data_IF_619911782666
#
_entry.id   IF_619911782666
#
_cell.length_a   1.000
_cell.length_b   1.000
_cell.length_c   1.000
_cell.angle_alpha   90.00
_cell.angle_beta   90.00
_cell.angle_gamma   90.00
#
_symmetry.space_group_name_H-M   'P 1'
#
loop_
_entity.id
_entity.type
_entity.pdbx_description
1 polymer ?
#
# COMPACT_ATOMS: atom_id res chain seq x y z
N UNK A 1 80.61 5.02 45.03
CA UNK A 1 79.38 5.75 44.82
C UNK A 1 79.06 5.85 43.57
N UNK A 2 78.49 4.47 42.89
CA UNK A 2 78.55 4.15 41.38
C UNK A 2 77.17 5.25 41.57
N UNK A 3 77.16 6.55 40.25
CA UNK A 3 76.15 7.04 40.26
C UNK A 3 74.92 6.35 39.11
N UNK A 4 73.67 6.37 40.44
CA UNK A 4 72.27 5.52 39.21
C UNK A 4 72.44 6.42 37.54
N UNK A 5 72.25 6.05 37.21
CA UNK A 5 71.87 6.60 35.77
C UNK A 5 70.25 6.67 35.33
N UNK A 6 70.21 8.18 36.02
CA UNK A 6 69.08 8.66 35.68
C UNK A 6 68.57 7.94 34.10
N UNK A 7 67.39 7.79 33.50
CA UNK A 7 66.66 7.70 32.48
C UNK A 7 65.29 8.78 31.78
N UNK A 8 66.06 9.48 31.25
CA UNK A 8 64.47 10.63 30.98
C UNK A 8 63.71 10.21 29.64
N UNK A 9 62.27 9.96 30.34
CA UNK A 9 61.21 9.27 29.19
C UNK A 9 60.09 10.77 28.50
N UNK A 10 60.72 11.10 27.32
CA UNK A 10 59.91 12.39 27.00
C UNK A 10 58.83 12.08 26.22
N UNK A 11 58.00 13.27 26.89
CA UNK A 11 56.20 13.18 27.04
C UNK A 11 55.76 14.04 25.86
N UNK A 12 56.77 14.75 25.17
CA UNK A 12 55.99 14.97 23.86
C UNK A 12 57.65 15.56 22.88
N UNK A 13 57.04 15.30 21.64
CA UNK A 13 58.29 15.40 20.78
C UNK A 13 58.38 16.43 20.19
N UNK A 14 57.88 17.58 20.94
CA UNK A 14 57.44 19.30 20.79
C UNK A 14 58.76 19.91 21.62
N UNK A 15 58.42 19.19 22.95
CA UNK A 15 58.88 20.13 24.22
C UNK A 15 59.90 19.59 25.12
N UNK A 16 60.45 20.35 26.15
CA UNK A 16 62.05 19.29 26.69
C UNK A 16 61.36 19.13 27.67
N UNK A 17 59.91 18.58 28.23
CA UNK A 17 59.15 18.27 29.56
C UNK A 17 59.67 16.84 28.95
N UNK A 18 60.20 15.84 30.34
CA UNK A 18 60.55 14.50 30.46
C UNK A 18 60.03 14.16 32.12
N UNK A 19 59.92 12.74 32.40
CA UNK A 19 59.70 12.20 33.40
C UNK A 19 61.01 11.41 33.74
N UNK A 20 61.83 12.03 34.38
CA UNK A 20 62.95 11.09 35.34
C UNK A 20 62.66 9.79 35.66
N UNK A 21 63.40 8.84 35.43
CA UNK A 21 62.89 7.48 36.14
C UNK A 21 64.55 6.83 36.36
N UNK A 22 64.58 6.18 37.02
CA UNK A 22 65.63 5.34 37.51
C UNK A 22 65.24 3.81 37.06
N UNK A 23 66.19 3.28 35.89
CA UNK A 23 66.05 1.95 35.42
C UNK A 23 66.25 0.94 36.80
N UNK A 24 67.09 1.38 37.56
CA UNK A 24 67.40 0.32 38.22
C UNK A 24 66.60 -0.08 39.36
N UNK A 25 65.41 0.41 39.50
CA UNK A 25 64.02 -0.09 40.07
C UNK A 25 63.13 -1.18 39.48
N UNK A 26 64.11 -2.13 38.77
CA UNK A 26 63.45 -3.43 37.99
C UNK A 26 63.46 -4.77 39.27
N UNK A 27 62.42 -5.41 39.51
CA UNK A 27 62.56 -6.60 40.63
C UNK A 27 63.68 -7.36 39.88
N UNK A 28 64.40 -7.73 40.70
CA UNK A 28 65.48 -8.90 40.95
C UNK A 28 65.16 -9.89 40.93
N UNK A 29 65.67 -11.29 40.24
CA UNK A 29 64.92 -12.56 40.28
C UNK A 29 65.41 -13.07 41.36
N UNK A 30 66.92 -12.66 41.74
CA UNK A 30 67.17 -13.17 42.84
C UNK A 30 66.68 -12.59 44.19
N UNK A 31 66.34 -11.65 44.18
CA UNK A 31 65.78 -11.04 45.25
C UNK A 31 64.42 -11.52 45.92
N UNK A 32 63.56 -11.85 44.46
CA UNK A 32 62.07 -12.62 44.76
C UNK A 32 62.51 -14.31 45.25
N UNK A 33 63.09 -14.49 44.92
CA UNK A 33 64.08 -16.13 45.10
C UNK A 33 64.49 -15.91 46.51
N UNK A 34 64.96 -15.34 47.12
CA UNK A 34 65.78 -14.90 47.98
C UNK A 34 64.53 -14.62 49.24
N UNK A 35 63.21 -13.76 48.95
CA UNK A 35 61.68 -13.64 50.14
C UNK A 35 61.34 -14.88 49.91
N UNK A 36 61.03 -15.70 48.71
CA UNK A 36 60.30 -17.15 48.80
C UNK A 36 60.84 -18.20 49.71
N UNK A 37 61.95 -18.06 49.54
CA UNK A 37 63.46 -18.95 50.76
C UNK A 37 63.18 -18.23 52.21
N UNK A 38 62.31 -17.85 52.78
CA UNK A 38 62.22 -16.69 54.27
C UNK A 38 63.67 -16.20 54.59
N UNK A 39 64.38 -16.16 53.44
CA UNK A 39 66.02 -15.29 53.49
C UNK A 39 65.70 -14.09 54.45
N UNK A 40 65.95 -13.62 55.72
CA UNK A 40 65.86 -12.29 56.47
C UNK A 40 67.45 -11.35 56.08
N UNK A 41 67.33 -10.30 54.89
CA UNK A 41 68.38 -9.69 55.14
C UNK A 41 68.80 -8.90 56.16
N UNK A 42 70.45 -8.74 56.21
CA UNK A 42 70.98 -8.24 57.35
C UNK A 42 70.90 -7.32 57.93
N UNK A 43 70.75 -6.50 59.08
CA UNK A 43 70.19 -4.93 59.43
C UNK A 43 70.59 -3.83 58.48
N UNK A 44 72.16 -3.83 58.39
CA UNK A 44 72.41 -2.36 57.36
C UNK A 44 72.23 -2.44 56.30
N UNK A 45 71.70 -3.90 55.24
CA UNK A 45 71.07 -3.69 54.47
C UNK A 45 69.54 -3.63 54.07
N UNK A 46 68.92 -3.00 55.31
CA UNK A 46 67.45 -3.03 55.48
C UNK A 46 66.99 -1.69 55.42
N UNK A 47 68.29 -1.15 55.82
CA UNK A 47 67.41 0.81 55.85
C UNK A 47 68.13 1.04 54.27
N UNK A 48 68.89 0.43 53.84
CA UNK A 48 69.10 1.36 52.33
C UNK A 48 67.83 0.32 50.91
N UNK A 49 67.33 -0.64 51.74
CA UNK A 49 66.26 -1.10 51.00
C UNK A 49 64.89 -0.77 51.01
N UNK A 50 64.87 -0.67 52.38
CA UNK A 50 63.39 0.76 52.95
C UNK A 50 63.81 1.88 52.06
N UNK A 51 65.19 2.85 51.60
CA UNK A 51 64.98 3.99 51.44
C UNK A 51 64.67 3.94 50.14
N UNK A 52 65.64 2.78 49.08
CA UNK A 52 65.16 2.56 47.59
C UNK A 52 63.71 1.77 47.87
N UNK A 53 63.13 1.43 48.06
CA UNK A 53 61.78 1.26 48.09
C UNK A 53 60.77 2.67 48.16
N UNK A 54 61.36 3.71 49.02
CA UNK A 54 60.73 4.89 49.64
C UNK A 54 60.76 5.49 48.72
N UNK A 55 62.01 5.80 47.36
CA UNK A 55 62.41 6.37 46.15
C UNK A 55 61.24 5.80 45.06
N UNK A 56 61.15 4.24 45.25
CA UNK A 56 60.33 3.62 43.99
C UNK A 56 59.13 4.51 44.32
N UNK A 57 58.54 4.22 45.23
CA UNK A 57 57.12 4.68 45.71
C UNK A 57 57.01 5.84 45.35
N UNK A 58 57.98 6.95 45.32
CA UNK A 58 57.68 8.40 45.51
C UNK A 58 58.10 8.65 43.49
N UNK A 59 58.98 7.72 42.94
CA UNK A 59 58.99 8.25 41.50
C UNK A 59 57.29 7.24 41.25
N UNK A 60 56.88 6.31 41.31
CA UNK A 60 55.62 5.67 41.12
C UNK A 60 54.56 6.70 41.08
N UNK A 61 54.54 7.26 42.51
CA UNK A 61 53.96 8.43 42.98
C UNK A 61 54.08 9.90 41.72
N UNK A 62 55.13 10.35 41.40
CA UNK A 62 55.59 11.23 40.49
C UNK A 62 54.84 10.94 39.10
N UNK A 63 55.27 9.89 38.78
CA UNK A 63 54.44 9.16 37.22
C UNK A 63 52.86 8.87 37.20
N UNK A 64 52.38 8.34 38.08
CA UNK A 64 50.96 8.77 38.44
C UNK A 64 50.27 9.71 38.58
N UNK A 65 50.70 10.59 39.35
CA UNK A 65 50.42 12.19 38.84
C UNK A 65 50.33 12.78 37.42
N UNK A 66 51.61 13.02 36.93
CA UNK A 66 51.84 13.18 35.18
C UNK A 66 50.62 12.15 34.46
N UNK A 67 50.76 10.97 34.78
CA UNK A 67 49.44 10.26 33.90
C UNK A 67 48.29 10.87 33.96
N UNK A 68 47.74 10.91 35.09
CA UNK A 68 46.30 11.87 35.57
C UNK A 68 46.07 13.59 34.85
N UNK A 69 47.30 14.03 35.24
CA UNK A 69 47.35 15.31 34.06
C UNK A 69 47.05 15.28 32.81
N UNK A 70 48.04 13.62 31.79
CA UNK A 70 48.03 13.99 30.38
C UNK A 70 46.76 13.06 30.18
N UNK A 71 45.78 12.44 30.97
CA UNK A 71 44.73 11.91 31.19
C UNK A 71 43.69 13.61 30.94
N UNK A 72 43.79 14.05 32.19
CA UNK A 72 42.94 15.34 31.95
C UNK A 72 43.45 16.07 31.16
N UNK A 73 43.99 16.84 30.18
CA UNK A 73 44.68 17.14 29.07
C UNK A 73 43.64 16.94 28.20
N UNK A 74 44.01 15.17 27.99
CA UNK A 74 43.49 14.65 26.92
C UNK A 74 41.77 14.50 26.89
N UNK A 75 41.13 14.56 27.99
CA UNK A 75 39.82 14.89 27.97
C UNK A 75 39.47 16.44 27.91
N UNK A 76 40.12 17.49 27.99
CA UNK A 76 40.00 18.48 27.90
C UNK A 76 40.20 18.55 26.26
N UNK A 77 41.04 18.14 25.50
CA UNK A 77 41.21 18.23 24.43
C UNK A 77 39.58 17.42 23.30
N UNK A 78 39.61 16.33 23.72
CA UNK A 78 38.49 15.47 23.23
C UNK A 78 36.76 16.31 23.58
N UNK A 79 37.02 17.02 24.27
CA UNK A 79 35.80 18.24 25.00
C UNK A 79 35.88 19.33 23.49
N UNK A 80 36.88 19.87 23.50
CA UNK A 80 37.10 21.08 22.44
C UNK A 80 37.14 20.49 21.04
N UNK A 81 37.64 19.38 20.93
CA UNK A 81 37.33 18.55 19.53
C UNK A 81 35.76 17.90 19.07
N UNK A 82 35.06 17.98 20.29
CA UNK A 82 33.62 17.69 20.29
C UNK A 82 32.87 19.00 19.78
N UNK A 83 33.44 19.95 20.82
CA UNK A 83 33.07 21.62 20.69
C UNK A 83 33.07 21.76 19.00
N UNK A 84 34.45 21.73 18.72
CA UNK A 84 35.00 22.42 17.38
C UNK A 84 33.54 21.90 16.10
N UNK A 85 33.93 20.46 16.56
CA UNK A 85 33.25 19.51 15.27
C UNK A 85 31.26 20.09 15.42
N UNK A 86 30.99 20.20 16.50
CA UNK A 86 29.63 20.76 16.86
C UNK A 86 29.41 22.36 16.33
N UNK A 87 30.14 23.03 16.13
CA UNK A 87 30.34 24.50 15.15
C UNK A 87 30.53 24.08 14.10
N UNK A 88 31.50 23.62 13.74
CA UNK A 88 31.87 23.23 11.86
C UNK A 88 30.40 22.21 11.51
N UNK A 89 29.64 21.59 12.12
CA UNK A 89 28.23 21.29 11.77
C UNK A 89 27.24 22.19 11.62
N UNK A 90 27.46 22.61 12.90
CA UNK A 90 26.43 24.12 12.89
C UNK A 90 26.48 24.91 11.67
N UNK A 91 27.79 25.41 11.14
CA UNK A 91 27.94 26.32 10.74
C UNK A 91 27.69 25.53 8.59
N UNK A 92 27.86 24.33 8.40
CA UNK A 92 27.70 23.61 7.21
C UNK A 92 26.05 23.34 7.11
N UNK A 93 25.87 23.04 8.55
CA UNK A 93 24.29 23.24 8.47
C UNK A 93 23.35 24.88 7.83
N UNK A 94 24.28 25.59 8.15
CA UNK A 94 23.42 27.13 7.47
C UNK A 94 23.95 27.17 5.90
N UNK A 95 25.43 26.35 5.75
CA UNK A 95 25.87 26.44 4.37
C UNK A 95 24.81 25.71 3.42
N UNK A 96 23.88 24.91 4.05
CA UNK A 96 23.44 24.04 3.39
C UNK A 96 22.29 24.48 1.77
N UNK A 97 22.88 23.88 0.73
CA UNK A 97 22.01 24.77 0.14
C UNK A 97 20.42 24.58 -0.55
N UNK A 98 19.88 24.02 0.75
CA UNK A 98 18.36 23.75 0.51
C UNK A 98 17.73 24.71 1.85
N UNK A 99 18.61 25.36 2.12
CA UNK A 99 18.07 26.66 3.13
C UNK A 99 18.23 28.18 2.23
N UNK A 100 18.60 27.87 0.77
CA UNK A 100 18.40 28.78 0.34
C UNK A 100 17.61 28.57 -0.86
N UNK A 101 16.59 27.56 -0.99
CA UNK A 101 15.40 27.61 -1.94
C UNK A 101 14.59 28.12 -1.14
N UNK A 102 13.68 29.16 -1.70
CA UNK A 102 12.55 29.80 -2.06
C UNK A 102 11.54 28.54 -1.71
N UNK A 103 10.76 29.02 -0.03
CA UNK A 103 9.44 28.00 0.18
C UNK A 103 8.60 27.30 -0.40
N UNK A 104 8.73 27.78 -2.09
CA UNK A 104 7.74 27.68 -2.87
C UNK A 104 8.08 26.71 -3.68
N UNK A 105 9.53 26.41 -3.79
CA UNK A 105 10.17 25.33 -4.61
C UNK A 105 10.61 24.27 -4.02
N UNK A 106 10.89 24.40 -2.53
CA UNK A 106 10.77 23.41 -1.45
C UNK A 106 9.35 22.64 -1.52
N UNK A 107 8.20 23.18 -1.39
CA UNK A 107 6.99 22.87 -1.26
C UNK A 107 6.63 21.93 -2.32
N UNK A 108 6.59 22.16 -3.45
CA UNK A 108 6.58 21.66 -4.64
C UNK A 108 7.92 20.40 -4.58
N UNK A 109 9.06 20.74 -3.99
CA UNK A 109 9.97 19.21 -4.17
C UNK A 109 9.10 18.06 -2.84
N UNK A 110 8.54 18.81 -1.66
CA UNK A 110 8.19 17.93 -1.21
C UNK A 110 6.36 17.21 -1.78
N UNK A 111 5.97 18.28 -2.37
CA UNK A 111 4.53 17.00 -2.35
C UNK A 111 4.96 16.58 -3.79
N UNK A 112 5.86 16.41 -4.87
CA UNK A 112 6.45 15.23 -5.33
C UNK A 112 7.04 14.39 -4.83
N UNK A 113 7.65 14.35 -3.66
CA UNK A 113 8.24 13.32 -2.67
C UNK A 113 7.24 12.56 -2.20
N UNK A 114 6.13 12.88 -2.27
CA UNK A 114 4.96 13.03 -1.22
C UNK A 114 3.81 12.10 -2.22
N UNK A 115 3.90 12.45 -3.47
CA UNK A 115 2.90 12.34 -4.64
C UNK A 115 2.29 10.77 -3.93
N UNK A 116 3.06 10.03 -4.10
CA UNK A 116 3.12 8.30 -4.22
C UNK A 116 2.94 8.18 -2.63
N UNK A 117 2.94 8.87 -1.82
CA UNK A 117 2.74 8.52 -0.21
C UNK A 117 1.56 7.51 -0.18
N UNK A 118 2.01 6.07 0.84
CA UNK A 118 0.69 5.75 1.38
C UNK A 118 0.85 4.92 2.71
N UNK A 119 -0.19 5.28 3.36
CA UNK A 119 -0.23 5.18 4.54
C UNK A 119 -0.97 3.76 5.09
N UNK A 120 0.48 2.74 4.77
CA UNK A 120 -0.21 1.11 4.60
C UNK A 120 -0.50 1.03 6.10
N UNK A 121 -1.12 -0.30 6.54
CA UNK A 121 -0.56 -0.99 8.07
C UNK A 121 -0.61 -2.52 7.48
N UNK A 122 0.77 -3.17 7.85
CA UNK A 122 1.48 -2.82 9.15
C UNK A 122 2.36 -1.65 8.72
N UNK A 123 2.70 -0.44 9.29
CA UNK A 123 3.64 0.42 9.09
C UNK A 123 4.94 0.31 8.31
N UNK A 124 4.91 0.15 7.54
CA UNK A 124 6.27 0.35 6.42
C UNK A 124 7.25 1.50 6.45
N UNK A 125 7.95 1.91 6.96
CA UNK A 125 8.40 3.56 6.17
C UNK A 125 9.47 3.43 5.42
N UNK A 126 9.08 2.62 4.30
CA UNK A 126 9.66 2.38 2.77
C UNK A 126 9.64 3.53 1.91
N UNK A 127 8.67 4.62 2.27
CA UNK A 127 8.45 5.73 1.11
C UNK A 127 8.57 7.06 1.94
N UNK A 128 8.67 8.12 1.34
CA UNK A 128 9.38 9.67 2.22
C UNK A 128 7.94 10.03 1.94
N UNK A 129 7.17 9.79 3.67
CA UNK A 129 6.19 9.57 4.12
C UNK A 129 6.09 11.45 4.48
N UNK A 130 4.73 12.44 4.70
CA UNK A 130 5.23 13.12 5.18
C UNK A 130 5.01 13.79 6.42
N UNK A 131 4.66 12.53 7.93
CA UNK A 131 5.46 12.19 8.47
C UNK A 131 6.85 11.91 8.75
N UNK A 132 7.63 11.26 7.79
CA UNK A 132 9.30 11.18 7.74
C UNK A 132 9.78 12.40 7.36
N UNK A 133 9.15 13.29 6.88
CA UNK A 133 9.85 14.93 6.58
C UNK A 133 9.40 15.88 7.29
N UNK A 134 8.04 15.69 8.66
CA UNK A 134 7.67 16.59 9.16
C UNK A 134 8.54 16.33 10.96
N UNK A 135 9.87 15.75 10.33
CA UNK A 135 10.84 15.26 11.37
C UNK A 135 11.58 15.88 10.95
N UNK A 136 12.10 16.34 9.67
CA UNK A 136 13.88 16.50 9.38
C UNK A 136 14.21 17.94 9.69
N UNK A 137 13.43 19.18 10.12
CA UNK A 137 13.97 20.19 10.15
C UNK A 137 12.89 21.25 10.48
N UNK A 138 13.25 22.48 11.29
CA UNK A 138 11.45 23.46 11.27
C UNK A 138 11.22 23.85 10.02
N UNK A 139 11.83 24.42 9.08
CA UNK A 139 11.19 25.10 8.08
C UNK A 139 10.52 23.60 7.28
N UNK A 140 10.75 22.26 7.61
CA UNK A 140 10.53 21.55 6.92
C UNK A 140 8.55 20.93 7.43
N UNK A 141 8.77 20.82 8.61
CA UNK A 141 7.66 21.41 9.32
C UNK A 141 6.75 22.15 9.50
N UNK A 142 7.01 23.34 9.27
CA UNK A 142 6.16 24.15 8.71
C UNK A 142 5.45 24.24 7.39
N UNK A 143 6.00 24.20 6.54
CA UNK A 143 5.44 23.75 5.12
C UNK A 143 4.51 22.80 5.31
N UNK A 144 5.17 21.79 5.50
CA UNK A 144 4.08 20.20 5.74
C UNK A 144 2.78 20.34 6.48
N UNK A 145 2.96 21.39 7.70
CA UNK A 145 1.49 21.40 8.62
C UNK A 145 0.67 22.29 7.91
N UNK A 146 1.15 23.38 6.77
CA UNK A 146 0.64 24.71 6.24
C UNK A 146 -0.30 24.12 4.93
N UNK A 147 0.03 22.51 4.07
CA UNK A 147 -0.15 22.42 3.01
C UNK A 147 -0.83 20.87 3.70
N UNK A 148 -2.35 21.25 3.67
CA UNK A 148 -3.31 19.97 4.06
C UNK A 148 -2.99 18.81 2.49
N UNK A 149 -2.67 19.08 1.40
CA UNK A 149 -2.31 18.23 0.53
C UNK A 149 -1.24 17.12 0.73
N UNK A 150 -0.35 17.90 1.41
CA UNK A 150 0.99 16.78 1.75
C UNK A 150 0.06 15.49 2.24
N UNK A 151 -0.79 15.88 3.23
CA UNK A 151 -1.37 15.08 4.19
C UNK A 151 -2.68 14.39 3.24
N UNK A 152 -2.62 13.99 2.56
CA UNK A 152 -4.07 13.48 1.59
C UNK A 152 -3.71 12.36 0.72
N UNK A 153 -2.55 11.70 1.41
CA UNK A 153 -2.18 10.36 1.31
C UNK A 153 -2.96 9.29 1.05
N UNK A 154 -3.24 8.37 0.12
CA UNK A 154 -3.85 7.48 0.07
C UNK A 154 -3.67 6.50 1.43
N UNK A 155 -4.67 6.30 1.92
CA UNK A 155 -4.51 5.00 3.36
C UNK A 155 -5.07 3.55 3.36
N UNK A 156 -3.98 2.75 3.12
CA UNK A 156 -4.01 1.13 2.90
C UNK A 156 -4.02 0.37 4.42
N UNK A 157 -5.17 -0.76 4.09
CA UNK A 157 -5.04 -1.76 5.39
C UNK A 157 -4.79 -2.63 4.90
N UNK A 158 -3.97 -3.75 4.81
CA UNK A 158 -3.89 -5.20 4.04
C UNK A 158 -4.26 -6.12 4.71
N UNK A 159 -4.55 -7.01 5.48
CA UNK A 159 -4.49 -7.56 6.90
C UNK A 159 -5.02 -9.23 5.96
N UNK A 160 -4.24 -9.33 4.69
CA UNK A 160 -3.66 -10.90 4.69
C UNK A 160 -2.74 -11.42 5.73
N UNK A 161 -1.99 -10.24 6.21
CA UNK A 161 -1.06 -11.10 6.95
C UNK A 161 -1.77 -11.86 8.65
N UNK A 162 -1.30 -12.86 8.46
CA UNK A 162 -1.97 -13.61 10.14
C UNK A 162 -1.42 -12.97 10.93
N UNK A 163 -2.58 -12.48 12.00
CA UNK A 163 -2.55 -11.49 12.82
C UNK A 163 -1.89 -12.22 14.81
N UNK A 164 -0.68 -12.71 14.49
CA UNK A 164 -0.59 -13.54 15.43
C UNK A 164 1.01 -13.22 16.56
N UNK A 165 1.43 -12.22 16.43
CA UNK A 165 2.52 -11.92 17.12
C UNK A 165 2.16 -10.43 17.56
N UNK A 166 2.88 -10.25 19.13
CA UNK A 166 3.01 -8.73 19.95
C UNK A 166 3.48 -7.60 18.92
N UNK A 167 4.12 -7.89 18.13
CA UNK A 167 4.64 -7.02 17.38
C UNK A 167 3.70 -6.19 16.30
N UNK A 168 2.98 -6.82 16.28
CA UNK A 168 1.76 -6.05 15.25
C UNK A 168 0.78 -4.99 16.78
N UNK A 169 0.71 -5.32 17.48
CA UNK A 169 0.18 -4.99 18.59
C UNK A 169 0.69 -3.18 18.41
N UNK A 170 2.05 -3.37 19.06
CA UNK A 170 2.99 -1.94 18.81
C UNK A 170 2.98 -1.05 17.16
N UNK A 171 3.01 -1.89 16.15
CA UNK A 171 2.59 -1.43 14.84
C UNK A 171 1.24 -0.64 14.19
N UNK A 172 0.07 -1.55 14.86
CA UNK A 172 -1.46 -0.73 14.89
C UNK A 172 -1.33 0.47 15.96
N UNK A 173 -0.86 0.32 16.99
CA UNK A 173 -1.01 1.67 17.85
C UNK A 173 0.05 2.94 17.21
N UNK A 174 1.19 2.49 17.01
CA UNK A 174 2.03 3.30 15.86
C UNK A 174 1.03 4.40 14.55
N UNK A 175 0.49 3.21 13.51
CA UNK A 175 -0.33 3.57 12.74
C UNK A 175 -1.39 4.38 12.75
N UNK A 176 -2.40 3.58 13.94
CA UNK A 176 -3.15 4.90 14.32
C UNK A 176 -2.73 6.21 15.16
N UNK A 177 -1.58 6.41 15.50
CA UNK A 177 -1.20 7.75 15.87
C UNK A 177 -0.85 8.39 14.45
N UNK A 178 -0.26 7.94 13.65
CA UNK A 178 0.27 8.45 12.04
C UNK A 178 -0.47 8.46 11.10
N UNK A 179 -1.93 7.35 11.35
CA UNK A 179 -3.02 8.06 10.75
C UNK A 179 -4.13 9.07 11.07
N UNK A 180 -3.91 8.91 12.55
CA UNK A 180 -4.54 9.62 13.14
C UNK A 180 -4.16 11.66 12.73
N UNK A 181 -2.71 11.73 12.93
CA UNK A 181 -2.21 13.14 12.39
C UNK A 181 -2.77 13.51 10.97
N UNK A 182 -2.77 12.35 10.00
CA UNK A 182 -2.40 12.04 8.76
C UNK A 182 -4.12 12.51 8.04
N UNK A 183 -5.48 12.11 9.22
CA UNK A 183 -6.93 12.64 8.64
C UNK A 183 -7.17 14.00 8.99
N UNK A 184 -6.20 14.12 10.44
CA UNK A 184 -6.23 15.92 10.54
C UNK A 184 -5.89 16.74 9.77
N UNK A 185 -4.55 16.65 9.76
CA UNK A 185 -4.03 17.44 8.94
C UNK A 185 -3.96 17.87 7.31
N UNK A 186 -4.75 16.67 6.87
CA UNK A 186 -5.43 16.75 5.50
C UNK A 186 -6.77 17.12 5.38
N UNK A 187 -7.42 17.75 6.74
CA UNK A 187 -8.33 18.22 6.38
C UNK A 187 -8.63 19.77 5.46
N UNK A 188 -9.30 20.37 4.77
CA UNK A 188 -11.14 19.96 4.44
C UNK A 188 -10.59 18.16 3.18
N UNK A 189 -9.12 18.15 2.86
CA UNK A 189 -8.65 17.66 1.85
C UNK A 189 -9.66 16.08 1.17
N UNK A 190 -9.98 15.16 0.14
CA UNK A 190 -10.26 14.29 -0.15
C UNK A 190 -9.86 13.25 0.30
N UNK A 191 -9.97 11.91 0.84
CA UNK A 191 -9.37 10.77 1.42
C UNK A 191 -9.53 9.79 0.05
N UNK A 192 -8.42 8.94 0.08
CA UNK A 192 -8.96 7.57 -0.78
C UNK A 192 -8.01 6.23 -0.16
N UNK A 193 -9.22 5.70 0.26
CA UNK A 193 -9.07 4.67 1.30
C UNK A 193 -9.14 2.91 0.18
N UNK A 194 -8.33 2.41 1.11
CA UNK A 194 -8.16 1.17 0.36
C UNK A 194 -7.96 0.52 1.59
N UNK A 195 -9.33 -0.85 2.01
CA UNK A 195 -9.15 -1.41 2.91
C UNK A 195 -9.70 -3.08 2.79
N UNK A 196 -8.55 -3.60 2.13
CA UNK A 196 -8.67 -5.07 2.25
C UNK A 196 -8.46 -6.36 3.35
N UNK A 197 -9.20 -7.37 3.08
CA UNK A 197 -8.91 -7.98 3.78
C UNK A 197 -9.24 -9.47 3.66
N UNK A 198 -8.39 -10.34 4.47
CA UNK A 198 -8.86 -12.24 4.49
C UNK A 198 -10.09 -12.52 4.01
N UNK A 199 -10.51 -13.02 2.70
CA UNK A 199 -11.20 -13.65 1.93
C UNK A 199 -12.31 -14.88 2.92
N UNK A 200 -11.09 -15.25 3.91
CA UNK A 200 -11.51 -16.61 4.62
C UNK A 200 -12.40 -16.18 5.77
N UNK A 201 -12.97 -15.26 5.61
CA UNK A 201 -13.92 -14.73 6.83
C UNK A 201 -13.56 -14.55 8.40
N UNK A 202 -11.96 -15.17 7.99
CA UNK A 202 -11.40 -15.24 10.10
C UNK A 202 -11.22 -13.24 10.31
N UNK A 203 -11.85 -12.10 9.57
CA UNK A 203 -11.80 -10.79 9.86
C UNK A 203 -12.37 -10.52 11.36
N UNK A 204 -13.38 -10.65 11.42
CA UNK A 204 -13.84 -10.24 12.48
C UNK A 204 -13.41 -10.20 14.05
N UNK A 205 -13.72 -11.85 14.02
CA UNK A 205 -12.85 -12.32 15.33
C UNK A 205 -11.19 -11.91 15.32
N UNK A 206 -10.44 -11.88 14.57
CA UNK A 206 -9.01 -11.02 14.57
C UNK A 206 -7.89 -10.25 14.26
N UNK A 207 -9.25 -9.31 14.59
CA UNK A 207 -9.48 -7.96 14.82
C UNK A 207 -8.54 -7.33 16.00
N UNK A 208 -7.53 -7.04 16.29
CA UNK A 208 -6.95 -6.23 17.42
C UNK A 208 -7.52 -4.88 18.02
N UNK A 209 -7.60 -4.40 19.30
CA UNK A 209 -8.44 -3.61 19.25
C UNK A 209 -7.74 -2.47 19.01
N UNK A 210 -6.68 -2.58 18.81
CA UNK A 210 -5.75 -1.11 18.26
C UNK A 210 -6.18 -0.35 16.51
N UNK A 211 -5.85 -1.95 15.79
CA UNK A 211 -6.36 -1.84 14.32
C UNK A 211 -7.96 -1.62 14.33
N UNK A 212 -8.77 -2.22 15.37
CA UNK A 212 -10.51 -1.91 15.18
C UNK A 212 -10.33 -0.05 15.39
N UNK A 213 -9.39 0.23 16.19
CA UNK A 213 -9.89 1.65 16.71
C UNK A 213 -9.33 2.71 15.60
N UNK A 214 -8.26 1.95 15.03
CA UNK A 214 -7.77 2.64 13.48
C UNK A 214 -8.67 2.79 12.61
N UNK A 215 -9.12 1.76 12.35
CA UNK A 215 -10.18 1.99 11.48
C UNK A 215 -11.55 2.28 11.77
N UNK A 216 -12.30 2.60 13.16
CA UNK A 216 -12.77 3.65 13.43
C UNK A 216 -12.47 5.64 13.76
N UNK A 217 -11.34 5.73 13.19
CA UNK A 217 -10.33 6.56 13.14
C UNK A 217 -11.05 6.91 11.42
N UNK A 218 -10.64 6.20 10.54
CA UNK A 218 -11.12 5.93 9.20
C UNK A 218 -12.41 6.62 8.78
N UNK A 219 -12.96 5.75 9.73
CA UNK A 219 -14.86 5.86 9.20
C UNK A 219 -15.20 7.20 9.74
N UNK A 220 -14.69 7.92 10.81
CA UNK A 220 -14.88 9.22 11.13
C UNK A 220 -14.98 10.07 10.20
N UNK A 221 -13.98 10.19 9.43
CA UNK A 221 -13.62 11.26 8.13
C UNK A 221 -14.53 10.45 6.23
N UNK A 222 -15.57 9.21 7.01
CA UNK A 222 -15.94 8.84 5.78
C UNK A 222 -16.69 10.22 4.75
N UNK A 223 -17.33 10.97 5.23
CA UNK A 223 -17.78 12.34 4.41
C UNK A 223 -16.81 12.74 3.85
N UNK A 224 -15.70 12.59 3.52
CA UNK A 224 -14.81 13.19 2.98
C UNK A 224 -13.71 12.20 2.10
N UNK A 225 -14.12 10.69 1.89
CA UNK A 225 -13.68 9.81 1.31
C UNK A 225 -14.25 10.30 -0.40
N UNK A 226 -13.29 9.62 -1.64
CA UNK A 226 -13.71 10.33 -2.48
C UNK A 226 -13.12 9.04 -3.19
N UNK A 227 -12.37 8.32 -3.27
CA UNK A 227 -12.06 6.75 -3.86
C UNK A 227 -12.34 5.57 -2.29
N UNK A 228 -12.66 4.92 -2.69
CA UNK A 228 -12.76 3.96 -1.79
C UNK A 228 -12.56 2.17 -2.48
N UNK A 229 -11.48 1.83 -1.83
CA UNK A 229 -11.94 -0.38 -2.42
C UNK A 229 -11.61 -0.64 -0.96
N UNK A 230 -12.71 -1.83 -1.28
CA UNK A 230 -13.22 -2.09 -0.22
C UNK A 230 -13.36 -4.10 0.10
N UNK A 231 -12.86 -4.66 0.50
CA UNK A 231 -13.16 -6.08 0.78
C UNK A 231 -15.03 -5.94 1.31
N UNK A 232 -15.19 -6.94 0.84
CA UNK A 232 -16.87 -7.30 1.53
C UNK A 232 -16.69 -7.40 2.90
N UNK A 233 -16.07 -8.07 3.60
CA UNK A 233 -15.74 -7.91 5.01
C UNK A 233 -16.01 -6.27 5.49
N UNK A 234 -15.25 -5.44 4.98
CA UNK A 234 -14.73 -4.09 5.20
C UNK A 234 -16.22 -3.48 5.11
N UNK A 235 -16.91 -3.77 3.98
CA UNK A 235 -18.20 -3.41 3.65
C UNK A 235 -18.87 -3.26 4.69
N UNK A 236 -19.24 -4.66 5.03
CA UNK A 236 -20.09 -5.52 6.50
C UNK A 236 -19.68 -4.96 7.61
N UNK A 237 -18.39 -4.55 7.90
CA UNK A 237 -18.17 -4.18 9.23
C UNK A 237 -18.33 -2.30 9.12
N UNK A 238 -18.43 -1.82 8.06
CA UNK A 238 -18.59 -0.59 8.00
C UNK A 238 -20.09 -0.03 8.31
N UNK A 239 -21.13 -1.54 7.77
CA UNK A 239 -22.19 -0.74 7.45
C UNK A 239 -22.27 -1.07 9.38
N UNK A 240 -22.17 -2.12 9.86
CA UNK A 240 -22.56 -2.48 11.09
C UNK A 240 -21.64 -1.68 12.07
N UNK A 241 -20.80 -0.72 12.17
CA UNK A 241 -20.22 0.07 12.81
C UNK A 241 -20.93 1.18 12.86
N UNK A 242 -21.22 1.71 11.88
CA UNK A 242 -22.44 3.10 11.59
C UNK A 242 -23.90 2.73 12.10
N UNK A 243 -24.16 1.49 11.71
CA UNK A 243 -25.29 0.85 12.58
C UNK A 243 -25.48 1.09 14.06
N UNK A 244 -24.58 0.42 14.58
CA UNK A 244 -23.84 0.06 15.82
C UNK A 244 -23.48 1.48 16.62
N UNK A 245 -23.22 2.66 16.48
CA UNK A 245 -22.58 3.61 17.09
C UNK A 245 -23.97 4.97 16.12
N UNK A 246 -25.08 4.71 15.93
CA UNK A 246 -26.31 5.38 15.31
C UNK A 246 -25.57 6.59 14.60
N UNK A 247 -24.27 6.72 13.60
CA UNK A 247 -23.46 7.07 12.77
C UNK A 247 -24.32 7.67 11.73
N UNK A 248 -25.03 8.71 11.68
CA UNK A 248 -25.88 9.32 10.18
C UNK A 248 -24.66 9.85 9.05
N UNK A 249 -23.67 9.86 9.16
CA UNK A 249 -22.64 10.42 8.38
C UNK A 249 -22.92 10.03 7.30
N UNK A 250 -22.92 10.71 6.05
CA UNK A 250 -22.88 10.40 4.95
C UNK A 250 -21.95 10.78 3.60
N UNK A 251 -21.30 9.75 2.64
CA UNK A 251 -20.26 9.85 2.17
C UNK A 251 -20.06 10.54 1.28
N UNK A 252 -20.24 12.09 1.55
CA UNK A 252 -20.88 13.46 0.64
C UNK A 252 -19.71 13.48 -0.73
N UNK A 253 -18.70 13.11 -0.25
CA UNK A 253 -17.17 13.35 -1.44
C UNK A 253 -17.26 12.12 -2.24
N UNK A 254 -18.02 10.83 -1.93
CA UNK A 254 -17.60 9.96 -2.63
C UNK A 254 -17.40 9.52 -4.41
N UNK A 255 -16.74 9.49 -4.60
CA UNK A 255 -16.87 9.63 -6.33
C UNK A 255 -16.57 8.51 -7.39
N UNK A 256 -15.76 7.43 -6.25
CA UNK A 256 -15.46 6.00 -7.20
C UNK A 256 -15.26 4.81 -5.57
N UNK A 257 -15.97 3.78 -6.20
CA UNK A 257 -16.12 2.51 -4.94
C UNK A 257 -15.64 1.32 -5.65
N UNK A 258 -14.90 0.44 -5.30
CA UNK A 258 -14.39 -0.76 -5.71
C UNK A 258 -14.81 -2.10 -4.67
N UNK A 259 -15.36 -2.75 -4.79
CA UNK A 259 -15.96 -4.13 -3.56
C UNK A 259 -15.11 -5.28 -4.44
N UNK A 260 -13.66 -4.89 -3.61
CA UNK A 260 -13.06 -6.30 -4.32
C UNK A 260 -13.12 -7.46 -3.23
N UNK A 261 -12.63 -8.77 -3.37
CA UNK A 261 -12.46 -10.00 -2.48
C UNK A 261 -13.50 -9.76 -1.89
N UNK A 262 -14.79 -11.28 -2.34
CA UNK A 262 -15.26 -12.25 -1.48
C UNK A 262 -15.46 -13.62 -1.56
N UNK A 263 -15.67 -14.01 -0.19
CA UNK A 263 -15.90 -15.54 0.18
C UNK A 263 -17.37 -15.59 -0.85
N UNK A 264 -17.38 -16.65 -1.90
CA UNK A 264 -18.76 -17.11 -2.89
C UNK A 264 -20.13 -16.90 -1.82
N UNK A 265 -20.38 -16.96 -0.66
CA UNK A 265 -21.21 -17.81 -0.35
C UNK A 265 -22.03 -16.66 1.06
N UNK A 266 -21.92 -15.46 0.62
CA UNK A 266 -22.55 -14.50 1.42
C UNK A 266 -23.32 -13.20 0.88
N UNK A 267 -24.98 -13.31 0.69
CA UNK A 267 -25.65 -12.37 0.93
C UNK A 267 -25.51 -11.09 1.17
N UNK A 268 -25.22 -10.20 0.58
CA UNK A 268 -24.97 -8.77 1.28
C UNK A 268 -26.15 -7.88 0.72
N UNK A 269 -26.52 -7.13 2.11
CA UNK A 269 -27.44 -6.24 1.82
C UNK A 269 -26.62 -5.19 2.20
N UNK A 270 -26.16 -4.13 1.74
CA UNK A 270 -25.73 -2.85 2.36
C UNK A 270 -26.21 -1.40 1.72
N UNK A 271 -26.64 -0.89 2.70
CA UNK A 271 -27.42 0.95 2.69
C UNK A 271 -26.15 1.83 2.61
N UNK A 272 -25.05 1.22 2.94
CA UNK A 272 -24.10 2.65 3.53
C UNK A 272 -23.89 3.42 2.36
N UNK A 273 -23.65 3.10 0.78
CA UNK A 273 -23.37 3.97 -0.38
C UNK A 273 -24.78 4.87 -0.33
N UNK A 274 -26.06 4.31 -0.02
CA UNK A 274 -27.25 4.91 -0.87
C UNK A 274 -27.36 6.13 -0.85
N UNK A 275 -26.45 7.36 0.02
CA UNK A 275 -26.81 8.72 0.06
C UNK A 275 -25.23 9.30 -0.70
N UNK A 276 -24.49 8.68 -1.70
CA UNK A 276 -23.30 9.10 -1.99
C UNK A 276 -23.59 9.54 -3.32
N UNK A 277 -24.29 10.94 -3.04
CA UNK A 277 -25.03 11.87 -3.72
C UNK A 277 -23.51 12.50 -4.75
N UNK A 278 -22.43 12.21 -4.54
CA UNK A 278 -21.26 12.03 -5.99
C UNK A 278 -20.78 11.15 -6.50
N UNK A 279 -21.21 9.75 -6.20
CA UNK A 279 -20.45 8.44 -6.74
C UNK A 279 -21.07 8.15 -8.25
N UNK A 280 -20.16 8.18 -8.98
CA UNK A 280 -20.27 7.90 -10.48
C UNK A 280 -19.82 7.26 -10.98
N UNK A 281 -18.43 6.09 -10.43
CA UNK A 281 -18.28 4.78 -10.33
C UNK A 281 -18.30 3.68 -9.64
N UNK A 282 -18.66 2.74 -10.22
CA UNK A 282 -18.88 1.24 -9.20
C UNK A 282 -18.36 0.23 -9.79
N UNK A 283 -17.39 -0.20 -9.26
CA UNK A 283 -17.15 -1.99 -9.07
C UNK A 283 -17.47 -2.71 -8.33
N UNK A 284 -17.71 -3.59 -8.44
CA UNK A 284 -18.64 -5.22 -7.68
C UNK A 284 -17.82 -6.69 -8.21
N UNK A 285 -16.95 -7.07 -7.47
CA UNK A 285 -16.18 -8.21 -7.92
C UNK A 285 -17.23 -9.16 -6.76
N UNK A 286 -17.84 -9.10 -6.34
CA UNK A 286 -18.58 -10.04 -5.27
C UNK A 286 -20.18 -10.34 -5.67
N UNK A 287 -20.43 -12.15 -6.06
CA UNK A 287 -21.55 -12.79 -6.71
C UNK A 287 -22.81 -12.53 -5.68
N UNK A 288 -23.96 -11.94 -5.81
CA UNK A 288 -24.97 -12.41 -5.97
C UNK A 288 -25.71 -11.03 -4.73
N UNK A 289 -24.19 -10.34 -4.52
CA UNK A 289 -24.61 -8.77 -3.87
C UNK A 289 -25.55 -7.83 -4.15
N UNK A 290 -26.20 -7.47 -3.30
CA UNK A 290 -27.04 -6.32 -3.42
C UNK A 290 -26.81 -4.64 -2.98
N UNK A 291 -26.41 -4.21 -3.73
CA UNK A 291 -26.23 -2.50 -2.72
C UNK A 291 -27.41 -1.76 -2.91
N UNK A 292 -27.63 -0.58 -2.92
CA UNK A 292 -28.33 0.34 -2.38
C UNK A 292 -27.12 1.58 -2.80
N UNK A 293 -27.45 1.52 -4.48
CA UNK A 293 -26.45 3.26 -4.45
C UNK A 293 -27.66 3.70 -5.67
N UNK A 294 -27.34 4.98 -5.51
CA UNK A 294 -27.73 6.32 -6.39
C UNK A 294 -27.42 5.71 -7.52
N UNK A 295 -27.73 5.40 -8.22
CA UNK A 295 -27.85 4.65 -9.95
C UNK A 295 -28.02 5.85 -10.99
N UNK A 296 -29.25 6.62 -10.54
CA UNK A 296 -29.05 7.68 -12.00
C UNK A 296 -27.89 8.72 -11.72
N UNK A 297 -26.78 8.76 -11.36
CA UNK A 297 -25.33 9.16 -11.26
C UNK A 297 -24.39 8.84 -11.57
N UNK A 298 -24.62 7.44 -11.99
CA UNK A 298 -23.38 6.53 -12.27
C UNK A 298 -23.31 6.95 -13.70
N UNK A 299 -21.77 6.70 -14.26
CA UNK A 299 -21.40 7.07 -15.43
C UNK A 299 -20.43 5.79 -15.87
N UNK A 300 -19.62 4.60 -14.69
CA UNK A 300 -19.51 3.88 -14.88
C UNK A 300 -19.91 2.73 -13.93
N UNK A 301 -20.12 1.58 -14.43
CA UNK A 301 -20.95 0.15 -13.49
C UNK A 301 -20.40 -0.79 -13.97
N UNK A 302 -19.17 -1.84 -13.16
CA UNK A 302 -18.80 -2.70 -12.99
C UNK A 302 -19.40 -3.93 -12.33
N UNK A 303 -20.08 -4.60 -12.33
CA UNK A 303 -20.49 -5.97 -11.55
C UNK A 303 -20.16 -7.34 -12.00
N UNK A 304 -19.85 -8.35 -10.67
CA UNK A 304 -19.95 -9.79 -10.92
C UNK A 304 -21.61 -10.39 -11.31
N UNK A 305 -21.38 -11.84 -11.28
CA UNK A 305 -22.48 -12.81 -11.54
C UNK A 305 -23.91 -11.76 -10.62
N UNK A 306 -24.67 -11.63 -11.14
CA UNK A 306 -26.21 -11.04 -11.20
C UNK A 306 -26.74 -11.54 -11.79
N UNK A 307 -28.22 -12.11 -11.45
CA UNK A 307 -29.32 -12.44 -12.00
C UNK A 307 -29.39 -11.51 -12.84
N UNK A 308 -30.50 -12.12 -14.38
CA UNK A 308 -30.91 -11.04 -15.43
C UNK A 308 -31.60 -10.08 -14.60
N UNK A 309 -32.82 -10.53 -13.94
CA UNK A 309 -33.64 -9.73 -13.14
C UNK A 309 -33.45 -8.38 -12.42
N UNK A 310 -31.77 -8.95 -11.50
CA UNK A 310 -31.67 -8.05 -10.61
C UNK A 310 -30.45 -6.81 -11.98
N UNK A 311 -30.21 -7.26 -12.65
CA UNK A 311 -29.16 -6.08 -13.71
C UNK A 311 -30.32 -5.34 -14.50
N UNK A 312 -31.57 -6.26 -14.68
CA UNK A 312 -32.71 -4.96 -15.75
C UNK A 312 -33.00 -4.00 -14.20
N UNK A 313 -33.58 -4.65 -12.69
CA UNK A 313 -33.76 -3.85 -11.86
C UNK A 313 -33.15 -2.33 -11.91
N UNK A 314 -31.07 -2.36 -12.07
CA UNK A 314 -30.33 -1.48 -11.56
C UNK A 314 -30.35 -0.96 -13.26
N UNK A 315 -30.39 -1.53 -14.55
CA UNK A 315 -30.43 -0.57 -15.34
C UNK A 315 -31.43 0.02 -16.15
N UNK A 316 -32.59 0.05 -15.30
CA UNK A 316 -33.84 0.76 -15.25
C UNK A 316 -33.55 2.15 -14.24
N UNK A 317 -32.48 2.00 -13.67
CA UNK A 317 -32.33 3.14 -13.08
C UNK A 317 -30.93 3.93 -13.48
N UNK A 318 -30.63 3.73 -14.22
CA UNK A 318 -28.89 3.96 -14.28
C UNK A 318 -28.85 4.98 -16.07
N UNK A 319 -29.80 5.90 -16.19
CA UNK A 319 -30.06 6.68 -17.10
C UNK A 319 -28.44 7.36 -17.77
N UNK A 320 -27.68 7.58 -16.46
CA UNK A 320 -26.39 8.85 -17.03
C UNK A 320 -24.99 7.37 -17.62
N UNK A 321 -25.10 6.13 -17.30
CA UNK A 321 -24.43 5.12 -17.60
C UNK A 321 -23.93 5.51 -19.06
N UNK A 322 -22.31 5.41 -19.39
CA UNK A 322 -20.96 5.32 -20.01
C UNK A 322 -20.52 4.11 -20.26
N UNK A 323 -20.07 3.65 -19.44
CA UNK A 323 -19.64 1.98 -19.51
C UNK A 323 -20.47 1.44 -18.60
N UNK A 324 -20.76 0.13 -19.07
CA UNK A 324 -21.44 -1.31 -18.61
C UNK A 324 -20.12 -1.84 -18.36
N UNK A 325 -20.47 -3.15 -17.49
CA UNK A 325 -19.93 -4.04 -17.64
C UNK A 325 -20.33 -5.06 -16.53
N UNK A 326 -21.19 -6.05 -17.23
CA UNK A 326 -22.03 -6.90 -16.49
C UNK A 326 -21.45 -8.33 -16.89
N UNK A 327 -21.53 -9.32 -15.56
CA UNK A 327 -21.45 -10.69 -15.44
C UNK A 327 -22.94 -11.16 -15.22
N UNK A 328 -23.86 -11.97 -15.82
CA UNK A 328 -25.59 -11.98 -16.03
C UNK A 328 -25.77 -13.57 -15.96
N UNK A 329 -26.16 -14.17 -14.51
CA UNK A 329 -26.92 -15.99 -14.83
C UNK A 329 -28.28 -15.33 -15.23
N UNK A 330 -28.60 -16.58 -15.07
CA UNK A 330 -30.40 -16.79 -15.57
C UNK A 330 -30.45 -17.69 -14.13
N UNK A 331 -31.41 -17.55 -13.64
CA UNK A 331 -31.89 -18.05 -12.69
C UNK A 331 -33.37 -19.21 -12.85
N UNK A 332 -33.19 -20.25 -12.98
CA UNK A 332 -34.08 -21.44 -13.94
C UNK A 332 -35.06 -21.21 -13.13
N UNK A 333 -35.43 -20.83 -12.16
CA UNK A 333 -37.03 -20.59 -11.63
C UNK A 333 -38.28 -19.44 -12.09
N UNK A 334 -37.49 -19.00 -13.36
CA UNK A 334 -37.91 -17.33 -13.34
C UNK A 334 -38.54 -17.54 -14.96
N UNK A 335 -39.83 -18.10 -14.85
CA UNK A 335 -40.46 -17.67 -16.20
C UNK A 335 -39.79 -16.76 -16.82
N UNK A 336 -40.14 -16.67 -18.14
CA UNK A 336 -39.40 -15.48 -19.26
C UNK A 336 -40.40 -14.56 -19.05
N UNK A 337 -40.08 -13.36 -18.55
CA UNK A 337 -40.54 -12.21 -17.83
C UNK A 337 -40.61 -11.35 -19.44
N UNK A 338 -41.83 -10.88 -19.79
CA UNK A 338 -41.59 -9.76 -20.41
C UNK A 338 -41.70 -8.21 -19.23
N UNK A 339 -40.24 -8.44 -19.51
CA UNK A 339 -39.57 -6.96 -19.34
C UNK A 339 -40.00 -6.20 -19.68
N UNK A 340 -40.42 -5.03 -19.40
CA UNK A 340 -40.55 -3.43 -20.10
C UNK A 340 -39.51 -3.17 -20.55
N UNK A 341 -39.08 -2.02 -22.02
CA UNK A 341 -38.00 -2.12 -22.43
C UNK A 341 -37.49 -0.55 -22.01
N UNK A 342 -36.30 -0.83 -21.84
CA UNK A 342 -35.53 0.68 -21.25
C UNK A 342 -33.92 1.26 -22.32
N UNK A 343 -34.03 2.78 -22.14
CA UNK A 343 -33.02 2.87 -22.98
C UNK A 343 -32.10 3.19 -21.75
N UNK A 344 -30.30 3.68 -22.49
CA UNK A 344 -29.50 3.83 -22.05
C UNK A 344 -28.73 4.90 -23.05
N UNK A 345 -29.42 6.38 -23.23
CA UNK A 345 -29.21 6.98 -24.46
C UNK A 345 -27.51 7.72 -24.35
N UNK A 346 -26.58 7.52 -23.27
CA UNK A 346 -25.48 7.83 -22.98
C UNK A 346 -24.40 6.22 -22.61
N UNK A 347 -24.80 5.32 -22.80
CA UNK A 347 -23.89 3.95 -23.01
C UNK A 347 -22.45 4.46 -24.39
N UNK A 348 -21.96 3.92 -23.88
CA UNK A 348 -20.80 3.85 -25.33
C UNK A 348 -20.19 2.71 -24.94
N UNK A 349 -20.30 2.33 -23.88
CA UNK A 349 -19.33 0.70 -24.35
C UNK A 349 -20.03 -0.23 -23.31
N UNK A 350 -20.38 -1.40 -23.98
CA UNK A 350 -21.27 -2.00 -23.08
C UNK A 350 -20.12 -3.81 -23.23
N UNK A 351 -19.75 -4.11 -22.03
CA UNK A 351 -19.07 -5.52 -21.68
C UNK A 351 -19.84 -6.71 -20.78
N UNK A 352 -20.47 -7.73 -21.92
CA UNK A 352 -21.19 -8.65 -20.89
C UNK A 352 -20.58 -9.85 -21.07
N UNK A 353 -20.59 -10.43 -19.76
CA UNK A 353 -19.65 -12.03 -19.45
C UNK A 353 -21.45 -12.34 -18.79
N UNK A 354 -21.02 -13.90 -20.07
CA UNK A 354 -23.05 -14.27 -19.72
C UNK A 354 -22.28 -15.78 -19.48
N UNK A 355 -22.95 -16.39 -18.28
CA UNK A 355 -22.62 -18.18 -18.37
C UNK A 355 -23.58 -18.72 -19.26
N UNK A 356 -25.00 -18.26 -20.24
CA UNK A 356 -25.58 -18.62 -20.67
C UNK A 356 -26.34 -18.07 -22.00
N UNK A 357 -26.32 -18.35 -23.18
CA UNK A 357 -26.84 -18.06 -24.00
C UNK A 357 -28.32 -16.92 -24.08
N UNK A 358 -28.83 -17.49 -23.26
CA UNK A 358 -30.65 -16.52 -23.44
C UNK A 358 -30.19 -15.84 -22.26
N UNK A 359 -29.24 -15.40 -21.24
CA UNK A 359 -29.00 -14.38 -20.71
C UNK A 359 -28.72 -12.89 -21.47
N UNK A 360 -28.50 -13.21 -22.92
CA UNK A 360 -28.33 -12.30 -24.23
C UNK A 360 -29.54 -12.12 -24.28
N UNK A 361 -29.91 -13.06 -25.08
CA UNK A 361 -31.86 -13.19 -25.45
C UNK A 361 -32.97 -12.30 -24.81
N UNK A 362 -32.55 -12.39 -23.62
CA UNK A 362 -33.10 -11.70 -22.61
C UNK A 362 -33.46 -10.43 -22.24
N UNK A 363 -31.88 -9.76 -22.31
CA UNK A 363 -31.84 -7.96 -21.83
C UNK A 363 -31.39 -7.66 -23.43
N UNK A 364 -31.19 -8.15 -24.63
CA UNK A 364 -31.10 -7.60 -25.68
C UNK A 364 -32.83 -6.89 -26.95
N UNK A 365 -33.82 -7.78 -26.27
CA UNK A 365 -35.09 -7.30 -26.38
C UNK A 365 -35.67 -5.89 -26.02
N UNK A 366 -35.00 -5.92 -24.60
CA UNK A 366 -35.42 -4.43 -23.76
C UNK A 366 -34.28 -3.35 -23.83
N UNK A 367 -33.40 -3.69 -24.19
CA UNK A 367 -31.95 -2.90 -23.95
C UNK A 367 -32.21 -2.04 -25.54
N UNK A 368 -32.41 -0.34 -25.51
CA UNK A 368 -32.00 0.71 -26.17
C UNK A 368 -30.54 1.29 -26.23
N UNK A 369 -30.09 1.05 -26.86
CA UNK A 369 -28.43 2.16 -26.72
C UNK A 369 -27.96 2.87 -27.80
N UNK A 370 -28.78 4.01 -28.09
CA UNK A 370 -28.36 4.42 -29.51
C UNK A 370 -26.39 5.06 -29.65
N UNK A 371 -26.02 5.15 -28.32
CA UNK A 371 -24.92 5.84 -28.50
C UNK A 371 -23.66 4.71 -28.77
N UNK A 372 -23.78 3.49 -28.79
CA UNK A 372 -22.54 2.57 -27.90
C UNK A 372 -21.88 2.26 -29.48
N UNK A 373 -20.63 2.45 -28.90
CA UNK A 373 -19.48 2.27 -30.12
C UNK A 373 -18.80 1.28 -29.57
N UNK A 374 -19.04 0.56 -28.40
CA UNK A 374 -18.30 -0.53 -28.26
C UNK A 374 -18.70 -1.45 -27.84
N UNK A 375 -19.02 -2.86 -28.19
CA UNK A 375 -20.00 -4.19 -27.62
C UNK A 375 -18.77 -5.46 -28.05
N UNK A 376 -18.87 -5.74 -26.44
CA UNK A 376 -17.99 -7.33 -26.33
C UNK A 376 -18.67 -8.08 -25.62
N UNK A 377 -18.81 -9.26 -25.90
CA UNK A 377 -19.72 -10.48 -25.23
C UNK A 377 -18.62 -11.56 -25.10
N UNK A 378 -18.98 -12.02 -24.23
CA UNK A 378 -17.55 -12.82 -23.40
C UNK A 378 -18.45 -14.07 -22.89
N UNK A 379 -18.44 -15.02 -23.15
CA UNK A 379 -18.98 -16.55 -22.65
C UNK A 379 -18.05 -16.65 -21.28
N UNK A 380 -18.58 -17.34 -20.08
CA UNK A 380 -18.14 -17.44 -19.14
C UNK A 380 -16.80 -18.51 -18.96
N UNK A 381 -16.26 -18.62 -18.41
CA UNK A 381 -15.09 -19.42 -18.19
C UNK A 381 -14.87 -19.62 -16.74
N UNK A 382 -16.13 -20.51 -15.98
CA UNK A 382 -15.55 -20.95 -14.57
C UNK A 382 -14.52 -21.59 -14.38
N UNK A 383 -13.61 -20.80 -13.96
CA UNK A 383 -12.34 -22.10 -13.33
C UNK A 383 -12.48 -22.70 -12.06
N UNK A 384 -12.81 -24.12 -12.41
CA UNK A 384 -12.57 -25.28 -12.01
C UNK A 384 -13.92 -26.07 -11.39
N UNK A 385 -15.12 -25.73 -12.30
CA UNK A 385 -16.07 -26.66 -12.49
C UNK A 385 -15.57 -27.76 -13.76
N UNK A 386 -15.70 -28.58 -13.71
CA UNK A 386 -15.78 -29.63 -14.90
C UNK A 386 -17.18 -29.93 -15.32
N UNK A 387 -17.98 -28.36 -15.50
CA UNK A 387 -18.89 -28.68 -16.17
C UNK A 387 -18.98 -29.91 -16.69
N UNK A 388 -20.04 -30.71 -16.68
CA UNK A 388 -19.92 -31.73 -18.01
C UNK A 388 -19.93 -31.51 -19.16
N UNK A 389 -19.12 -31.65 -20.26
CA UNK A 389 -18.80 -30.62 -21.28
C UNK A 389 -20.24 -30.04 -21.77
N UNK A 390 -20.77 -28.97 -21.22
CA UNK A 390 -22.06 -28.55 -21.59
C UNK A 390 -22.44 -28.57 -22.94
N UNK A 391 -23.06 -29.46 -23.48
CA UNK A 391 -23.49 -29.72 -25.17
C UNK A 391 -23.26 -28.68 -25.98
N UNK A 392 -22.91 -28.79 -27.35
CA UNK A 392 -23.15 -27.90 -28.59
C UNK A 392 -24.05 -26.87 -28.43
N UNK A 393 -25.07 -26.55 -27.74
CA UNK A 393 -26.28 -26.39 -27.30
C UNK A 393 -25.92 -24.67 -26.98
N UNK A 394 -24.70 -23.97 -26.64
CA UNK A 394 -24.83 -22.17 -27.05
C UNK A 394 -25.50 -21.99 -28.55
N UNK A 395 -26.46 -21.54 -28.74
CA UNK A 395 -27.22 -21.33 -29.45
C UNK A 395 -27.13 -19.60 -29.72
N UNK A 396 -26.41 -19.59 -30.35
CA UNK A 396 -26.41 -17.83 -30.37
C UNK A 396 -27.14 -17.03 -30.78
N UNK A 397 -27.92 -16.33 -30.50
CA UNK A 397 -29.14 -15.01 -30.45
C UNK A 397 -29.06 -14.63 -31.72
N UNK A 398 -29.06 -14.38 -32.51
CA UNK A 398 -28.75 -13.71 -33.98
C UNK A 398 -30.11 -13.09 -34.55
N UNK A 399 -31.25 -13.34 -33.86
CA UNK A 399 -32.12 -12.09 -34.10
C UNK A 399 -32.52 -11.56 -33.12
N UNK A 400 -32.14 -11.70 -31.94
CA UNK A 400 -32.30 -10.48 -30.56
C UNK A 400 -30.97 -9.94 -30.27
N UNK A 401 -30.12 -10.75 -31.52
CA UNK A 401 -28.87 -9.59 -31.60
C UNK A 401 -29.17 -8.53 -33.02
N UNK A 402 -29.58 -9.09 -33.98
CA UNK A 402 -30.01 -8.14 -35.26
C UNK A 402 -30.93 -7.18 -34.62
N UNK A 403 -32.14 -7.72 -34.11
CA UNK A 403 -33.61 -6.73 -33.54
C UNK A 403 -32.88 -6.07 -32.19
N UNK A 404 -31.58 -5.79 -31.70
CA UNK A 404 -30.86 -5.16 -31.15
C UNK A 404 -30.44 -3.87 -31.58
N UNK A 405 -29.51 -4.41 -32.56
CA UNK A 405 -28.45 -3.45 -33.40
C UNK A 405 -29.72 -2.51 -33.79
N UNK A 406 -30.59 -2.96 -34.71
CA UNK A 406 -31.46 -2.34 -35.38
C UNK A 406 -32.48 -1.58 -34.87
N UNK A 407 -32.79 -2.03 -33.85
CA UNK A 407 -33.25 -1.06 -32.67
C UNK A 407 -32.59 0.01 -32.10
N UNK A 408 -31.49 -0.21 -32.06
CA UNK A 408 -30.57 0.71 -31.07
C UNK A 408 -30.03 1.77 -32.21
N UNK A 409 -29.62 1.18 -33.44
CA UNK A 409 -28.95 2.01 -34.57
C UNK A 409 -28.37 3.09 -34.12
N UNK A 410 -27.10 1.97 -33.14
CA UNK A 410 -25.86 2.48 -32.54
C UNK A 410 -24.98 2.50 -34.00
N UNK A 411 -23.74 3.35 -33.68
CA UNK A 411 -22.72 3.24 -34.56
C UNK A 411 -21.35 2.78 -33.96
N UNK A 412 -21.65 1.00 -34.04
CA UNK A 412 -20.71 0.16 -33.53
C UNK A 412 -19.31 0.57 -34.42
N UNK A 413 -17.92 0.73 -33.46
CA UNK A 413 -16.21 0.88 -33.58
C UNK A 413 -15.97 -0.03 -33.77
N UNK A 414 -16.58 -0.90 -32.66
CA UNK A 414 -15.52 -2.14 -32.10
C UNK A 414 -16.73 -3.39 -31.72
N UNK A 415 -16.96 -4.43 -32.04
CA UNK A 415 -17.35 -5.58 -31.72
C UNK A 415 -16.51 -6.61 -31.30
N UNK A 416 -16.79 -6.84 -30.35
CA UNK A 416 -16.44 -8.50 -29.68
C UNK A 416 -16.57 -9.19 -29.35
N UNK A 417 -16.64 -10.62 -29.85
CA UNK A 417 -17.14 -12.24 -29.63
C UNK A 417 -15.51 -12.75 -28.64
N UNK A 418 -15.84 -13.01 -27.59
CA UNK A 418 -14.74 -13.89 -26.74
C UNK A 418 -15.05 -15.18 -26.37
N UNK A 419 -15.13 -16.18 -26.77
CA UNK A 419 -15.13 -17.81 -26.03
C UNK A 419 -16.63 -18.10 -26.66
N UNK A 420 -17.42 -16.78 -27.40
CA UNK A 420 -19.23 -16.95 -27.94
C UNK A 420 -18.66 -18.18 -29.13
N UNK A 421 -19.71 -19.34 -28.84
CA UNK A 421 -19.83 -20.02 -29.89
C UNK A 421 -20.56 -19.63 -31.18
N UNK A 422 -20.09 -19.14 -32.27
CA UNK A 422 -20.86 -18.87 -33.60
C UNK A 422 -20.46 -20.03 -34.57
N UNK A 423 -22.04 -19.93 -35.78
CA UNK A 423 -21.32 -20.41 -36.85
C UNK A 423 -20.26 -19.42 -38.09
N UNK A 424 -19.90 -19.77 -38.87
CA UNK A 424 -19.10 -18.86 -39.81
C UNK A 424 -20.29 -18.06 -40.34
N UNK A 425 -21.38 -18.78 -40.68
CA UNK A 425 -22.36 -18.45 -41.73
C UNK A 425 -22.98 -17.28 -41.30
N UNK A 426 -23.32 -17.62 -39.62
CA UNK A 426 -23.82 -16.23 -38.50
C UNK A 426 -23.01 -15.31 -38.62
N UNK A 427 -21.57 -15.11 -38.57
CA UNK A 427 -20.38 -14.35 -38.31
C UNK A 427 -20.37 -13.39 -39.65
N UNK A 428 -20.44 -14.16 -40.66
CA UNK A 428 -21.15 -13.60 -41.97
C UNK A 428 -21.85 -12.37 -42.16
N UNK A 429 -23.46 -13.23 -41.53
CA UNK A 429 -24.19 -12.50 -41.39
C UNK A 429 -24.29 -11.11 -40.65
N UNK A 430 -24.06 -11.41 -39.41
CA UNK A 430 -23.12 -10.61 -38.12
C UNK A 430 -22.49 -9.32 -39.13
N UNK A 431 -21.60 -9.56 -39.90
CA UNK A 431 -20.52 -9.00 -40.65
C UNK A 431 -21.44 -7.84 -41.35
N UNK A 432 -22.36 -8.42 -42.45
CA UNK A 432 -22.83 -8.23 -43.36
C UNK A 432 -23.79 -7.13 -43.07
N UNK A 433 -23.91 -7.10 -41.62
CA UNK A 433 -25.38 -6.21 -40.67
C UNK A 433 -25.14 -4.73 -40.15
N UNK A 434 -23.02 -5.00 -40.15
CA UNK A 434 -22.28 -4.28 -38.75
C UNK A 434 -22.22 -2.58 -39.79
N UNK A 435 -21.72 -1.52 -39.56
CA UNK A 435 -20.85 -0.70 -40.15
C UNK A 435 -19.95 -1.26 -40.72
N UNK A 436 -19.49 -0.96 -41.98
CA UNK A 436 -18.57 -1.01 -42.72
C UNK A 436 -17.20 -1.20 -41.88
N UNK A 437 -16.95 0.44 -41.22
CA UNK A 437 -15.56 0.66 -40.01
C UNK A 437 -15.63 0.36 -39.09
N UNK A 438 -16.67 -1.05 -38.54
CA UNK A 438 -16.86 -1.69 -37.02
C UNK A 438 -15.49 -2.86 -37.50
N UNK A 439 -14.98 -2.57 -36.21
CA UNK A 439 -13.71 -3.93 -36.37
C UNK A 439 -14.71 -5.04 -35.69
N UNK A 440 -14.69 -5.92 -36.33
CA UNK A 440 -15.07 -7.37 -35.40
C UNK A 440 -13.83 -7.98 -35.30
N UNK A 441 -14.39 -8.67 -33.92
CA UNK A 441 -13.00 -9.41 -33.59
C UNK A 441 -13.48 -10.86 -33.01
N UNK A 442 -13.75 -12.09 -33.08
CA UNK A 442 -14.19 -12.98 -32.83
C UNK A 442 -12.91 -13.68 -32.63
N UNK A 443 -12.45 -14.45 -31.12
CA UNK A 443 -11.66 -14.92 -30.07
C UNK A 443 -12.48 -16.06 -29.77
N UNK A 444 -12.28 -17.61 -30.76
CA UNK A 444 -12.42 -18.37 -30.47
C UNK A 444 -11.42 -19.57 -29.49
N UNK A 445 -11.86 -20.18 -28.29
CA UNK A 445 -11.12 -21.10 -27.86
C UNK A 445 -10.14 -22.48 -28.33
N UNK A 446 -10.26 -22.19 -29.74
CA UNK A 446 -9.08 -23.10 -30.22
C UNK A 446 -7.76 -23.27 -29.73
N UNK A 447 -7.81 -23.96 -28.44
CA UNK A 447 -6.73 -24.42 -27.96
C UNK A 447 -6.45 -25.86 -29.39
N UNK A 448 -6.40 -25.65 -30.53
CA UNK A 448 -5.86 -26.65 -31.29
C UNK A 448 -5.38 -26.06 -32.40
N UNK A 449 -3.87 -25.65 -32.45
CA UNK A 449 -2.84 -25.36 -33.47
C UNK A 449 -2.98 -26.57 -34.08
N UNK A 450 -3.60 -26.30 -35.08
CA UNK A 450 -3.15 -27.39 -36.54
C UNK A 450 -2.42 -26.40 -37.65
N UNK A 451 -1.46 -26.91 -36.91
CA UNK A 451 -0.04 -26.33 -38.15
C UNK A 451 -0.21 -27.07 -39.34
N UNK A 452 -0.85 -26.11 -40.37
CA UNK A 452 -1.19 -26.30 -41.70
C UNK A 452 -0.04 -26.07 -42.30
N UNK A 453 0.89 -26.82 -42.25
CA UNK A 453 2.10 -27.70 -43.55
C UNK A 453 1.35 -27.03 -44.59
N UNK A 454 1.86 -25.57 -45.51
CA UNK A 454 1.95 -25.43 -46.98
C UNK A 454 2.65 -26.59 -47.48
N UNK A 455 2.62 -27.62 -47.93
CA UNK A 455 3.40 -28.82 -48.57
C UNK A 455 3.01 -28.18 -49.75
N UNK A 456 3.88 -27.58 -50.29
CA UNK A 456 3.95 -27.21 -51.91
C UNK A 456 4.69 -28.33 -52.26
N UNK A 457 4.03 -29.44 -53.48
CA UNK A 457 4.42 -29.80 -54.84
C UNK A 457 4.92 -29.52 -55.42
N UNK A 458 6.09 -29.09 -55.78
CA UNK A 458 6.84 -28.75 -57.35
C UNK A 458 8.15 -30.09 -57.27
N UNK A 459 8.12 -30.83 -57.89
CA UNK A 459 9.03 -31.98 -58.47
C UNK A 459 8.27 -32.45 -59.91
#
# INVERSE_FOLDING_TARGET
MTLASTCSLPLCSSCTRSIQHNPSYTPSPQLNEALRRGCVPADDSLLDRIARAKDAEQQADEIGQELERLEALAETLRMRQRELSQFSAQQHGLMTPIRRLPVELLEIILRCACVDDIVEFPFSPRTVSAHAINGVCHLWRSIIQDSGLLWSAKIRIDGFRPFADDRQDRDARLFRRVLGRYCRQSAPGPLSVELLGDPRDIWASCLNDNLRAALEVIFRFLPRWRTAILSKHMVDYLHTYLKANRIKRRPEMLEAVEVARAAPTSRCRVKVFANATRLRSWTQHIDHCRFRLPYAQLTYLHTSWLSSLTVWEILQRCRGLEELRLSVYIEPSVERWRLPKFSLPRLKRLVMTADDPYSISDLFPVLDVPLLEDLCLNRANWPGEEYPAIDDAWDWPEQECHDFLTRSGCNLRKFELNYVRISEVTLWRLRERLPSATQLVAMHTQGLSVQGQSSQASG
#
